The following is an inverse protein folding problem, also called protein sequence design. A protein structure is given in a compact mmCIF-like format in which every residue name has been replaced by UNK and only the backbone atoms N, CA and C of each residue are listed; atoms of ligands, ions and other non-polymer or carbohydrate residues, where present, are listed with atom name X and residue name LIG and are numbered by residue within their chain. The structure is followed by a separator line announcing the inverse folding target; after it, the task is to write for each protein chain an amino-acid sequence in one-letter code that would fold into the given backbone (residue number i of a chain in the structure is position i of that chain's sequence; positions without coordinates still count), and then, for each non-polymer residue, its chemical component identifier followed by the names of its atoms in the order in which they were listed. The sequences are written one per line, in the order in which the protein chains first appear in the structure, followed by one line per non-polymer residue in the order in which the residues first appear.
data_IF_746713894350
#
_entry.id   IF_746713894350
#
_cell.length_a   1.000
_cell.length_b   1.000
_cell.length_c   1.000
_cell.angle_alpha   90.00
_cell.angle_beta   90.00
_cell.angle_gamma   90.00
#
_symmetry.space_group_name_H-M   'P 1'
#
loop_
_entity.id
_entity.type
_entity.pdbx_description
1 polymer ?
#
# COMPACT_ATOMS: atom_id res chain seq x y z
N UNK A 1 -0.46 24.49 7.58
CA UNK A 1 -1.02 24.17 6.62
C UNK A 1 -0.99 22.33 6.42
N UNK A 2 -1.26 21.82 5.79
CA UNK A 2 -1.17 20.60 5.34
C UNK A 2 -0.14 19.70 4.41
N UNK A 3 1.03 19.30 4.53
CA UNK A 3 1.98 18.72 4.05
C UNK A 3 2.25 17.53 3.45
N UNK A 4 2.48 16.68 2.36
CA UNK A 4 2.54 16.06 2.08
C UNK A 4 3.83 15.78 1.09
N UNK A 5 4.86 14.62 1.32
CA UNK A 5 5.82 14.28 1.08
C UNK A 5 5.81 13.43 0.18
N UNK A 6 6.85 12.72 -1.00
CA UNK A 6 7.01 11.58 -1.43
C UNK A 6 8.40 11.46 -1.11
N UNK A 7 8.87 10.51 -0.83
CA UNK A 7 10.13 9.61 -0.53
C UNK A 7 10.53 8.67 -1.16
N UNK A 8 11.82 8.59 -2.28
CA UNK A 8 12.15 7.17 -2.60
C UNK A 8 13.09 6.45 -1.62
N UNK A 9 12.77 5.66 -1.17
CA UNK A 9 13.34 4.79 0.39
C UNK A 9 13.97 3.74 -0.13
N UNK A 10 15.08 3.73 0.17
CA UNK A 10 16.60 3.01 -0.25
C UNK A 10 15.98 1.37 0.38
N UNK A 11 16.65 0.70 0.26
CA UNK A 11 17.04 -0.62 0.95
C UNK A 11 17.66 -0.65 2.14
N UNK A 12 17.14 -1.71 2.80
CA UNK A 12 17.89 -1.91 4.18
C UNK A 12 17.29 -0.38 5.13
N UNK A 13 16.53 0.34 4.52
CA UNK A 13 16.03 1.12 6.15
C UNK A 13 14.68 1.25 6.35
N UNK A 14 13.99 1.17 7.53
CA UNK A 14 13.25 1.32 8.41
C UNK A 14 12.41 1.97 7.99
N UNK A 15 10.93 2.21 7.71
CA UNK A 15 9.96 2.77 7.12
C UNK A 15 9.51 3.62 9.02
N UNK A 16 10.59 3.98 9.82
CA UNK A 16 10.08 5.09 10.50
C UNK A 16 11.20 5.69 11.57
N UNK A 17 10.85 7.06 12.54
CA UNK A 17 12.15 7.82 12.06
C UNK A 17 12.95 7.25 13.22
N UNK A 18 12.51 6.56 14.16
CA UNK A 18 12.94 5.55 15.46
C UNK A 18 13.10 4.48 15.44
N UNK A 19 14.46 3.67 15.41
CA UNK A 19 14.76 2.45 15.70
C UNK A 19 14.72 2.53 17.08
N UNK A 20 13.96 1.19 17.77
CA UNK A 20 14.40 0.77 19.34
C UNK A 20 14.85 -0.52 19.78
N UNK A 21 15.66 -0.81 18.99
CA UNK A 21 16.82 -2.01 18.63
C UNK A 21 17.99 -1.86 19.38
N UNK A 22 19.00 -2.17 20.18
CA UNK A 22 20.35 -2.41 20.81
C UNK A 22 21.10 -2.28 19.54
N UNK A 23 20.68 -2.48 18.34
CA UNK A 23 21.75 -2.61 17.35
C UNK A 23 20.88 -1.74 16.00
N UNK A 24 21.17 0.05 16.26
CA UNK A 24 20.48 0.60 15.41
C UNK A 24 20.54 0.60 14.01
N UNK A 25 19.18 0.22 13.33
CA UNK A 25 19.34 0.32 11.84
C UNK A 25 19.35 1.92 10.92
N UNK A 26 19.30 1.88 9.97
CA UNK A 26 18.91 3.12 9.56
C UNK A 26 17.17 3.29 8.97
N UNK A 27 17.46 4.38 9.46
CA UNK A 27 15.55 5.03 9.72
C UNK A 27 15.56 6.12 8.74
N UNK A 28 14.28 6.58 8.58
CA UNK A 28 14.17 7.50 7.36
C UNK A 28 14.65 8.76 8.55
N UNK A 29 14.78 8.88 9.54
CA UNK A 29 15.87 10.19 10.26
C UNK A 29 17.44 10.77 9.08
N UNK A 30 17.82 9.31 8.51
CA UNK A 30 18.87 9.58 8.25
C UNK A 30 18.44 10.53 6.36
N UNK A 31 17.90 10.47 6.17
CA UNK A 31 17.21 10.42 4.68
C UNK A 31 16.16 12.19 5.00
N UNK A 32 15.27 12.05 5.70
CA UNK A 32 14.17 13.11 5.91
C UNK A 32 14.88 14.00 6.85
N UNK A 33 15.31 15.68 6.57
CA UNK A 33 15.26 16.69 7.66
C UNK A 33 14.55 17.28 7.51
N UNK A 34 13.19 17.59 7.46
CA UNK A 34 11.60 17.80 7.31
C UNK A 34 10.98 17.21 8.92
N UNK A 35 10.70 17.79 9.89
CA UNK A 35 10.20 17.60 10.83
C UNK A 35 8.76 17.32 10.89
N UNK A 36 8.03 16.34 11.56
CA UNK A 36 6.56 16.68 12.45
C UNK A 36 5.58 15.82 11.10
N UNK A 37 6.29 15.13 9.86
CA UNK A 37 6.09 14.41 8.87
C UNK A 37 5.99 13.22 9.77
N UNK A 38 4.84 12.05 9.22
CA UNK A 38 4.93 10.20 9.41
C UNK A 38 4.53 9.50 8.30
N UNK A 39 5.09 8.44 8.08
CA UNK A 39 4.50 7.58 7.25
C UNK A 39 2.89 7.58 7.00
N UNK A 40 2.29 7.90 5.52
CA UNK A 40 1.46 7.75 5.22
C UNK A 40 1.44 5.63 4.54
N UNK A 41 1.18 4.89 5.64
CA UNK A 41 1.46 3.58 5.09
C UNK A 41 2.62 3.32 5.47
N UNK A 42 3.16 1.84 5.35
CA UNK A 42 4.24 1.58 5.38
C UNK A 42 4.80 0.19 4.04
N UNK A 43 5.95 0.48 4.01
CA UNK A 43 7.39 -0.33 2.79
C UNK A 43 7.95 -1.20 4.00
N UNK A 44 8.05 -2.61 3.36
CA UNK A 44 9.28 -3.10 4.47
C UNK A 44 10.42 -2.60 4.44
N UNK A 45 11.60 -3.01 5.41
CA UNK A 45 12.85 -2.59 5.44
C UNK A 45 13.35 -2.87 4.14
N UNK A 46 13.47 -4.38 3.76
CA UNK A 46 14.09 -4.99 2.62
C UNK A 46 13.36 -4.18 1.47
N UNK A 47 12.49 -3.31 1.23
CA UNK A 47 11.70 -2.81 -0.01
C UNK A 47 12.38 -1.42 -0.21
N UNK A 48 11.99 -1.26 -1.31
CA UNK A 48 12.65 0.12 -1.94
C UNK A 48 11.59 1.04 -2.95
N UNK A 49 11.84 2.15 -2.82
CA UNK A 49 10.86 2.75 -3.38
C UNK A 49 10.04 3.81 -3.00
N UNK A 50 8.82 3.88 -3.84
CA UNK A 50 7.85 5.26 -3.11
C UNK A 50 7.28 5.26 -1.79
N UNK A 51 7.38 6.00 -0.78
CA UNK A 51 6.62 6.53 0.51
C UNK A 51 6.13 7.70 0.23
N UNK A 52 4.74 7.99 0.54
CA UNK A 52 4.17 9.03 1.28
C UNK A 52 4.58 9.48 2.37
N UNK A 53 4.62 10.76 3.31
CA UNK A 53 5.02 11.14 4.37
C UNK A 53 4.03 12.33 3.99
N UNK A 54 3.15 12.75 5.41
CA UNK A 54 2.27 13.75 5.75
C UNK A 54 2.01 14.03 7.07
N UNK A 55 1.94 15.10 7.39
CA UNK A 55 1.70 15.90 9.00
C UNK A 55 0.27 15.96 9.54
N UNK A 56 -0.64 15.63 8.42
CA UNK A 56 -2.14 15.51 8.07
C UNK A 56 -2.39 14.07 8.23
N UNK A 57 -2.98 13.67 9.54
CA UNK A 57 -3.90 12.17 10.06
C UNK A 57 -4.51 11.25 9.12
N UNK A 58 -5.46 12.71 8.61
CA UNK A 58 -6.95 12.34 7.72
C UNK A 58 -6.13 11.70 6.51
N UNK A 59 -5.17 12.63 6.15
CA UNK A 59 -4.41 12.21 4.39
C UNK A 59 -3.64 11.15 4.64
N UNK A 60 -3.58 10.71 5.59
CA UNK A 60 -2.48 8.92 6.13
C UNK A 60 -3.12 8.09 6.60
N UNK A 61 -4.33 8.11 6.88
CA UNK A 61 -5.61 7.43 6.47
C UNK A 61 -6.38 6.77 5.45
N UNK A 62 -6.56 7.90 4.63
CA UNK A 62 -7.18 7.86 3.30
C UNK A 62 -5.91 7.06 2.17
N UNK A 63 -4.53 7.18 2.55
CA UNK A 63 -3.35 6.35 1.78
C UNK A 63 -3.52 4.98 2.18
N UNK A 64 -3.50 5.06 3.57
CA UNK A 64 -3.02 3.87 4.45
C UNK A 64 -4.25 2.70 4.55
N UNK A 65 -5.71 2.78 4.37
CA UNK A 65 -6.60 2.28 4.42
C UNK A 65 -6.79 1.62 3.41
N UNK A 66 -7.13 -0.01 3.63
CA UNK A 66 -7.55 -0.82 2.73
C UNK A 66 -8.62 -1.02 1.96
N UNK A 67 -9.62 0.27 2.53
CA UNK A 67 -10.70 0.50 1.78
C UNK A 67 -10.76 1.14 0.57
N UNK A 68 -9.86 2.03 0.87
CA UNK A 68 -9.52 2.91 -0.56
C UNK A 68 -9.14 1.87 -1.46
N UNK A 69 -8.67 1.04 -1.55
CA UNK A 69 -7.94 0.19 -2.06
C UNK A 69 -7.06 0.75 -3.64
N UNK A 70 -6.41 1.97 -3.14
CA UNK A 70 -5.32 3.15 -3.95
C UNK A 70 -3.93 1.65 -4.18
N UNK A 71 -4.46 2.21 -5.81
CA UNK A 71 -3.77 0.95 -6.29
C UNK A 71 -2.31 1.38 -6.39
N UNK A 72 -1.29 -0.01 -5.94
CA UNK A 72 -0.24 0.50 -5.69
C UNK A 72 1.09 -0.39 -6.70
N UNK A 73 1.85 -0.11 -7.74
CA UNK A 73 2.24 -0.85 -8.56
C UNK A 73 3.46 -0.97 -8.15
N UNK A 74 4.38 -1.99 -8.31
CA UNK A 74 5.29 -2.59 -8.03
C UNK A 74 6.13 -2.87 -9.15
N UNK A 75 7.38 -2.73 -9.63
CA UNK A 75 8.18 -2.99 -10.23
C UNK A 75 9.08 -4.49 -9.51
N UNK A 76 9.40 -5.51 -9.96
CA UNK A 76 9.58 -6.73 -9.22
C UNK A 76 10.24 -7.55 -10.06
N UNK A 77 11.88 -7.69 -9.64
CA UNK A 77 12.28 -8.55 -9.74
C UNK A 77 12.49 -9.89 -9.36
N UNK A 78 12.17 -11.04 -10.10
CA UNK A 78 12.12 -12.61 -9.64
C UNK A 78 13.11 -13.46 -10.35
N UNK A 79 13.11 -14.35 -10.01
CA UNK A 79 14.23 -15.83 -9.85
C UNK A 79 13.56 -16.21 -11.24
N UNK A 80 14.17 -16.49 -12.29
CA UNK A 80 13.55 -17.22 -13.61
C UNK A 80 12.64 -16.30 -14.40
N UNK A 81 12.00 -17.20 -15.07
CA UNK A 81 11.26 -16.34 -16.23
C UNK A 81 10.04 -16.66 -16.17
N UNK A 82 8.86 -16.24 -15.28
CA UNK A 82 7.58 -16.68 -14.96
C UNK A 82 6.69 -16.61 -16.44
N UNK A 83 6.27 -17.80 -16.71
CA UNK A 83 5.63 -17.81 -18.35
C UNK A 83 4.42 -17.11 -17.81
N UNK A 84 3.30 -17.64 -18.69
CA UNK A 84 2.08 -16.99 -19.21
C UNK A 84 0.98 -17.33 -18.19
N UNK A 85 0.92 -18.71 -17.82
CA UNK A 85 0.40 -19.40 -16.73
C UNK A 85 0.45 -18.95 -15.31
N UNK A 86 2.07 -18.70 -14.87
CA UNK A 86 2.18 -18.06 -13.43
C UNK A 86 1.81 -16.31 -13.71
N UNK A 87 1.79 -15.73 -15.12
CA UNK A 87 1.21 -14.16 -15.12
C UNK A 87 -0.14 -14.42 -14.58
N UNK A 88 -1.09 -15.77 -15.52
CA UNK A 88 -2.20 -15.51 -15.10
C UNK A 88 -3.01 -15.89 -13.85
N UNK A 89 -2.05 -16.72 -12.91
CA UNK A 89 -2.51 -16.79 -11.78
C UNK A 89 -2.21 -15.59 -10.78
N UNK A 90 -1.40 -14.90 -11.32
CA UNK A 90 -0.68 -13.24 -9.99
C UNK A 90 -2.29 -12.88 -10.80
N UNK A 91 -2.54 -12.63 -11.83
CA UNK A 91 -3.97 -11.80 -12.41
C UNK A 91 -5.09 -12.53 -11.59
N UNK A 92 -5.88 -13.36 -11.67
CA UNK A 92 -6.97 -14.15 -11.12
C UNK A 92 -6.25 -14.26 -9.41
N UNK A 93 -5.10 -14.01 -8.95
CA UNK A 93 -5.22 -13.62 -7.28
C UNK A 93 -4.67 -15.24 -7.31
N UNK A 94 -4.17 -15.52 -5.90
CA UNK A 94 -3.02 -17.06 -5.80
C UNK A 94 -3.77 -17.31 -4.35
N UNK A 95 -3.81 -18.14 -3.97
CA UNK A 95 -3.81 -18.45 -2.49
C UNK A 95 -2.69 -18.10 -1.65
N UNK A 96 -2.72 -17.42 -0.38
CA UNK A 96 -1.97 -17.24 0.42
C UNK A 96 -2.18 -17.82 1.73
N UNK A 97 -1.67 -17.99 2.50
CA UNK A 97 -1.79 -18.32 4.15
C UNK A 97 -2.60 -17.64 4.60
N UNK A 98 -2.70 -16.53 4.64
CA UNK A 98 -4.14 -15.83 4.87
C UNK A 98 -5.24 -15.04 3.92
N UNK A 99 -5.56 -16.42 3.22
CA UNK A 99 -6.68 -16.27 2.55
C UNK A 99 -5.87 -15.55 0.77
N UNK A 100 -6.79 -16.18 -0.09
CA UNK A 100 -6.68 -15.74 -1.63
C UNK A 100 -6.45 -14.15 -1.48
N UNK A 101 -5.56 -13.89 -2.60
CA UNK A 101 -5.67 -12.46 -2.88
C UNK A 101 -6.51 -11.88 -4.07
N UNK A 102 -6.83 -10.80 -3.76
CA UNK A 102 -7.82 -9.86 -4.76
C UNK A 102 -7.09 -9.88 -5.95
N UNK A 103 -7.81 -10.25 -7.81
CA UNK A 103 -6.89 -9.87 -8.45
C UNK A 103 -6.34 -8.62 -8.88
N UNK A 104 -5.04 -8.85 -9.56
CA UNK A 104 -4.19 -7.88 -9.54
C UNK A 104 -3.75 -7.71 -11.13
N UNK A 105 -3.29 -6.74 -11.13
CA UNK A 105 -2.08 -6.63 -13.12
C UNK A 105 -0.66 -7.21 -12.97
N UNK A 106 -0.67 -7.84 -13.99
CA UNK A 106 0.65 -8.56 -14.04
C UNK A 106 1.14 -8.70 -15.14
N UNK A 107 2.17 -7.93 -15.68
CA UNK A 107 3.08 -8.07 -17.05
C UNK A 107 4.74 -8.36 -16.41
N UNK A 108 5.21 -9.26 -17.51
CA UNK A 108 6.84 -8.84 -18.03
C UNK A 108 7.25 -7.74 -18.29
N UNK A 109 8.16 -6.91 -17.78
CA UNK A 109 8.77 -6.26 -17.88
C UNK A 109 10.17 -5.73 -18.39
N UNK A 110 10.73 -4.94 -19.21
CA UNK A 110 12.35 -4.55 -19.05
C UNK A 110 12.43 -4.47 -18.26
N UNK A 111 13.94 -4.07 -17.86
CA UNK A 111 14.43 -3.70 -16.82
C UNK A 111 14.63 -2.25 -16.35
N UNK A 112 14.12 -1.04 -15.46
CA UNK A 112 13.75 -0.05 -15.65
C UNK A 112 14.87 0.68 -16.30
N UNK A 113 14.44 1.78 -16.91
CA UNK A 113 15.37 3.04 -17.46
C UNK A 113 15.86 3.52 -16.15
N UNK A 114 17.45 3.99 -16.13
CA UNK A 114 17.97 4.62 -14.82
C UNK A 114 18.03 4.18 -13.77
N UNK A 115 17.54 2.81 -13.70
CA UNK A 115 17.26 2.54 -12.58
C UNK A 115 18.71 2.35 -11.53
N UNK A 116 18.93 2.83 -9.86
CA UNK A 116 19.73 2.85 -9.12
C UNK A 116 19.78 1.38 -8.98
N UNK A 117 21.59 1.43 -8.47
CA UNK A 117 22.18 0.07 -7.95
C UNK A 117 21.40 -0.27 -6.16
N UNK A 118 21.14 -1.52 -6.27
CA UNK A 118 20.90 -1.67 -4.58
C UNK A 118 22.21 -1.64 -3.81
N UNK A 119 22.15 -1.49 -2.62
CA UNK A 119 22.99 -1.82 -1.30
C UNK A 119 22.90 -2.26 -0.55
N UNK A 120 23.06 -3.48 -0.43
CA UNK A 120 23.78 -4.54 -0.88
C UNK A 120 23.53 -4.65 -2.13
N UNK A 121 24.32 -4.94 -3.54
CA UNK A 121 24.28 -5.54 -4.84
C UNK A 121 22.83 -7.32 -4.25
N UNK A 122 22.16 -7.47 -5.27
CA UNK A 122 21.17 -8.01 -5.49
C UNK A 122 22.91 -9.55 -5.76
N UNK A 123 22.18 -10.94 -4.73
CA UNK A 123 22.86 -12.17 -5.06
C UNK A 123 22.93 -12.76 -6.85
N UNK A 124 23.63 -12.73 -7.67
CA UNK A 124 23.34 -13.20 -8.74
C UNK A 124 23.92 -14.72 -8.85
N UNK A 125 22.65 -15.75 -9.07
CA UNK A 125 23.26 -16.99 -9.30
C UNK A 125 23.57 -17.29 -11.05
N UNK A 126 24.48 -17.15 -11.36
CA UNK A 126 25.14 -17.53 -12.93
C UNK A 126 24.14 -18.49 -13.63
N UNK A 127 23.68 -19.34 -12.75
CA UNK A 127 22.65 -20.60 -13.81
C UNK A 127 21.34 -19.95 -13.85
N UNK A 128 21.11 -18.85 -12.80
CA UNK A 128 19.33 -19.08 -12.65
C UNK A 128 19.35 -17.60 -13.57
N UNK A 129 18.58 -17.29 -14.72
CA UNK A 129 17.66 -15.94 -15.20
C UNK A 129 17.03 -15.50 -13.67
N UNK A 130 17.00 -13.86 -14.17
CA UNK A 130 15.32 -13.52 -14.04
C UNK A 130 15.10 -12.42 -14.98
N UNK A 131 13.92 -11.81 -14.43
CA UNK A 131 13.29 -11.02 -15.31
C UNK A 131 12.32 -10.05 -14.07
N UNK A 132 12.14 -8.96 -14.70
CA UNK A 132 11.04 -8.05 -14.22
C UNK A 132 10.27 -7.66 -14.29
N UNK A 133 8.71 -8.33 -13.39
CA UNK A 133 7.42 -7.56 -13.33
C UNK A 133 7.10 -6.63 -13.30
N UNK A 134 5.61 -5.87 -13.67
CA UNK A 134 5.32 -4.87 -13.28
C UNK A 134 4.02 -5.51 -12.82
N UNK A 135 3.73 -5.32 -11.21
CA UNK A 135 2.80 -6.06 -10.68
C UNK A 135 1.63 -4.58 -10.01
N UNK A 136 1.40 -4.62 -10.05
CA UNK A 136 -0.43 -3.50 -9.52
C UNK A 136 -1.46 -4.43 -8.53
N UNK A 137 -1.36 -3.92 -7.56
CA UNK A 137 -2.10 -4.70 -6.34
C UNK A 137 -3.30 -3.34 -5.41
N UNK A 138 -4.35 -3.77 -5.35
CA UNK A 138 -5.50 -2.73 -4.73
C UNK A 138 -5.62 -3.25 -3.09
N UNK A 139 -4.51 -4.10 -2.88
CA UNK A 139 -5.06 -4.45 -0.99
C UNK A 139 -3.32 -4.59 -0.67
N UNK A 140 -3.33 -4.64 0.81
CA UNK A 140 -1.71 -4.56 0.86
C UNK A 140 -1.36 -5.33 2.62
N UNK A 141 -1.63 -6.75 2.27
CA UNK A 141 -1.30 -7.58 3.00
C UNK A 141 0.05 -8.21 3.13
N UNK A 142 0.39 -8.28 4.67
CA UNK A 142 2.06 -8.31 5.30
C UNK A 142 2.76 -8.96 4.09
N UNK A 143 3.83 -8.66 3.24
CA UNK A 143 4.24 -8.79 2.22
C UNK A 143 3.86 -9.34 0.96
N UNK A 144 3.05 -8.98 0.81
CA UNK A 144 2.37 -9.53 -0.44
C UNK A 144 2.61 -9.89 -1.71
N UNK A 145 3.12 -9.13 -2.26
CA UNK A 145 3.79 -9.31 -3.64
C UNK A 145 4.83 -10.58 -3.67
N UNK A 146 5.67 -10.55 -2.52
CA UNK A 146 6.62 -11.48 -2.39
C UNK A 146 6.27 -12.83 -1.77
N UNK A 147 4.80 -13.04 -1.02
CA UNK A 147 4.39 -13.85 -0.93
C UNK A 147 4.09 -14.46 -2.54
N UNK A 148 3.08 -13.58 -3.37
CA UNK A 148 2.43 -13.96 -4.66
C UNK A 148 3.30 -14.32 -5.52
N UNK A 149 4.81 -13.69 -5.62
CA UNK A 149 5.47 -14.26 -6.77
C UNK A 149 6.32 -15.45 -6.57
N UNK A 150 6.43 -15.72 -5.04
CA UNK A 150 7.04 -16.74 -4.73
C UNK A 150 5.50 -18.08 -4.64
N UNK A 151 4.47 -17.97 -4.32
CA UNK A 151 3.78 -19.16 -4.98
C UNK A 151 3.09 -19.51 -6.20
N UNK A 152 3.29 -18.68 -7.05
CA UNK A 152 3.34 -19.31 -8.47
C UNK A 152 5.14 -19.45 -8.90
N UNK A 153 5.89 -19.58 -7.86
CA UNK A 153 7.66 -20.08 -7.87
C UNK A 153 8.30 -19.51 -8.33
N UNK A 154 8.49 -18.30 -8.62
CA UNK A 154 9.23 -16.81 -8.28
C UNK A 154 9.73 -15.90 -7.46
N UNK A 155 10.61 -16.54 -6.35
CA UNK A 155 10.88 -15.58 -5.49
C UNK A 155 11.60 -14.27 -6.01
N UNK A 156 10.99 -13.27 -5.11
CA UNK A 156 11.20 -12.09 -5.12
C UNK A 156 12.64 -11.60 -4.87
N UNK A 157 13.37 -11.53 -5.70
CA UNK A 157 14.63 -10.68 -5.74
C UNK A 157 14.90 -9.32 -5.09
N UNK A 158 14.31 -8.29 -6.26
CA UNK A 158 14.47 -6.92 -5.68
C UNK A 158 13.04 -6.55 -5.57
N UNK A 159 12.48 -5.61 -4.92
CA UNK A 159 10.88 -4.68 -4.91
C UNK A 159 10.84 -3.41 -4.80
N UNK A 160 10.85 -2.98 -5.98
CA UNK A 160 10.43 -1.33 -5.73
C UNK A 160 8.93 -1.02 -5.52
N UNK A 161 8.56 -0.46 -4.68
CA UNK A 161 7.09 0.52 -5.25
C UNK A 161 7.23 1.92 -6.37
N UNK A 162 7.08 1.57 -6.99
CA UNK A 162 7.15 2.37 -8.33
C UNK A 162 5.46 3.49 -7.89
N UNK A 163 4.21 4.01 -7.69
CA UNK A 163 3.61 4.40 -7.58
C UNK A 163 2.48 4.06 -6.41
N UNK A 164 1.93 4.77 -6.02
CA UNK A 164 0.72 4.72 -4.75
C UNK A 164 -0.26 5.55 -5.69
N UNK A 165 -1.62 5.35 -6.49
CA UNK A 165 -2.41 6.10 -6.80
C UNK A 165 -1.86 6.80 -8.12
N UNK A 166 -1.99 8.09 -7.89
CA UNK A 166 -1.13 9.09 -9.11
C UNK A 166 0.14 9.47 -8.82
N UNK A 167 0.32 9.17 -7.45
CA UNK A 167 1.84 9.66 -6.88
C UNK A 167 2.89 8.64 -7.44
N UNK A 168 4.29 8.71 -8.44
CA UNK A 168 5.04 7.70 -8.90
C UNK A 168 6.26 8.55 -8.26
N UNK A 169 7.17 7.84 -8.88
CA UNK A 169 9.18 7.52 -8.51
C UNK A 169 9.50 8.31 -9.53
N UNK A 170 8.62 9.21 -10.54
CA UNK A 170 9.22 9.61 -11.62
C UNK A 170 10.00 10.82 -11.22
N UNK A 171 11.05 10.88 -11.58
CA UNK A 171 12.32 12.06 -11.75
C UNK A 171 12.40 12.63 -9.90
N UNK A 172 12.49 11.56 -8.94
CA UNK A 172 13.13 11.04 -7.90
C UNK A 172 13.95 10.46 -7.55
N UNK A 173 15.30 10.76 -7.41
CA UNK A 173 16.27 9.98 -7.09
C UNK A 173 16.08 9.45 -6.08
N UNK A 174 16.87 7.92 -5.77
CA UNK A 174 17.18 6.96 -4.37
C UNK A 174 17.38 8.04 -3.31
N UNK A 175 16.76 7.80 -2.29
CA UNK A 175 16.96 8.20 -0.80
C UNK A 175 16.70 9.86 -1.25
N UNK A 176 16.10 10.06 -1.76
CA UNK A 176 15.59 11.60 -2.16
C UNK A 176 13.93 11.97 -1.93
N UNK A 177 13.85 12.81 -1.18
CA UNK A 177 11.67 13.11 -1.03
C UNK A 177 12.02 14.62 -1.73
N UNK A 178 10.74 14.55 -2.20
CA UNK A 178 10.25 16.53 -2.71
C UNK A 178 8.52 16.44 -2.06
N UNK A 179 8.59 18.06 -1.80
CA UNK A 179 7.21 18.15 -1.74
C UNK A 179 6.30 17.68 -2.92
N UNK A 180 4.97 17.71 -1.78
CA UNK A 180 3.55 17.27 -3.42
C UNK A 180 2.89 18.34 -2.86
N UNK A 181 1.41 18.61 -3.85
CA UNK A 181 0.25 19.34 -3.82
C UNK A 181 -0.31 18.60 -3.12
N UNK A 182 -1.14 18.77 -1.99
CA UNK A 182 -1.72 18.21 -0.63
C UNK A 182 -2.84 17.88 -1.75
N UNK A 183 -3.94 16.91 -2.05
CA UNK A 183 -4.58 16.58 -2.66
C UNK A 183 -5.95 16.72 -1.67
N UNK A 184 -7.16 17.08 -2.48
CA UNK A 184 -8.50 17.17 -1.55
C UNK A 184 -8.30 15.70 -1.18
N UNK A 185 -8.81 15.35 0.55
CA UNK A 185 -9.10 14.01 1.01
C UNK A 185 -10.42 14.80 1.31
N UNK A 186 -11.69 13.23 0.56
CA UNK A 186 -12.70 13.39 0.56
C UNK A 186 -13.03 13.49 2.60
N UNK A 187 -14.14 14.37 2.49
CA UNK A 187 -14.67 14.53 4.08
C UNK A 187 -15.55 13.17 4.62
N UNK A 188 -15.35 13.10 6.00
CA UNK A 188 -16.50 11.84 6.35
C UNK A 188 -17.69 11.79 5.98
N UNK A 189 -18.24 10.95 5.71
CA UNK A 189 -19.95 10.61 4.77
C UNK A 189 -20.54 11.70 6.13
N UNK A 190 -21.30 12.65 5.69
CA UNK A 190 -21.88 13.85 6.25
C UNK A 190 -22.96 13.07 6.94
N UNK A 191 -23.26 12.96 8.74
CA UNK A 191 -24.29 12.10 9.73
C UNK A 191 -25.55 12.31 8.77
N UNK A 192 -25.59 10.59 8.22
CA UNK A 192 -26.88 10.89 7.68
C UNK A 192 -28.34 11.26 8.66
N UNK A 193 -28.85 12.44 8.36
CA UNK A 193 -29.80 12.94 9.33
C UNK A 193 -30.70 11.83 9.57
N UNK A 194 -30.85 11.74 11.05
CA UNK A 194 -31.40 10.39 11.69
C UNK A 194 -32.93 11.11 11.21
N UNK A 195 -33.48 9.83 10.84
CA UNK A 195 -34.85 9.51 10.01
C UNK A 195 -35.59 10.31 10.94
N UNK A 196 -36.78 10.73 10.57
CA UNK A 196 -38.02 11.40 11.29
C UNK A 196 -38.31 10.28 12.31
N UNK A 197 -38.50 10.91 13.32
CA UNK A 197 -38.95 9.94 14.42
C UNK A 197 -40.34 9.74 13.75
N UNK A 198 -40.53 8.53 13.57
CA UNK A 198 -42.01 8.39 13.55
C UNK A 198 -42.58 8.62 14.85
N UNK A 199 -43.78 9.06 14.50
CA UNK A 199 -44.80 9.57 15.69
C UNK A 199 -45.71 8.72 15.88
N UNK A 200 -45.49 8.14 17.48
CA UNK A 200 -46.05 7.02 17.88
C UNK A 200 -47.47 7.40 17.75
N UNK A 201 -47.61 6.75 17.14
CA UNK A 201 -49.52 6.48 17.00
C UNK A 201 -50.35 6.67 18.40
N UNK A 202 -50.59 7.47 19.02
CA UNK A 202 -51.71 7.34 20.18
C UNK A 202 -52.30 6.74 19.88
N UNK A 203 -52.24 5.81 20.77
CA UNK A 203 -53.29 4.40 20.75
C UNK A 203 -54.34 5.28 21.36
N UNK A 204 -55.82 5.23 20.42
CA UNK A 204 -57.02 5.80 21.02
C UNK A 204 -57.34 4.31 21.83
N UNK A 205 -57.75 5.28 23.14
CA UNK A 205 -58.63 4.17 24.04
C UNK A 205 -59.94 4.27 23.67
N UNK A 206 -60.33 2.33 23.30
CA UNK A 206 -61.77 2.30 23.16
C UNK A 206 -62.62 2.30 24.34
N UNK A 207 -63.73 3.31 24.66
CA UNK A 207 -64.15 2.98 25.90
C UNK A 207 -64.98 1.28 25.93
N UNK A 208 -64.80 0.45 27.26
CA UNK A 208 -64.92 -0.61 27.45
C UNK A 208 -66.79 -0.87 27.82
N UNK A 209 -67.57 -1.22 27.16
CA UNK A 209 -68.77 -1.59 26.96
C UNK A 209 -68.91 -2.58 28.26
N UNK A 210 -70.27 -1.76 29.52
CA UNK A 210 -70.69 -1.97 30.53
C UNK A 210 -71.54 -3.65 29.84
N UNK A 211 -71.58 -4.72 30.81
CA UNK A 211 -72.27 -5.82 31.07
C UNK A 211 -73.58 -5.32 31.73
N UNK A 212 -74.84 -5.18 30.86
CA UNK A 212 -75.95 -5.40 31.62
C UNK A 212 -76.81 -7.21 31.59
N UNK A 213 -76.95 -8.15 32.47
CA UNK A 213 -77.87 -8.91 32.52
C UNK A 213 -77.01 -10.12 32.53
#
# INVERSE_FOLDING_TARGET
MARLIRFNKPFDVLPQFTDGSDSPRPTLSNYIDCPGVYPAGRLDRDSEGLMLLTDNGRLQAWVSDPKHKMPKTYWVQVEGIPDDAALEALRKGVTLKDGLTRPAKARRMDVPKNLWARNPPIRERKSVPDCWLELTISEGKNRQVRRMTAAVGHPTLRLIRYSIGNWTLDDLGQGKWQDLAVPHVPGPPKPSAKPPRRKQNTRVKKPRSSPRG
#
